data_IF_390063962365
#
_entry.id   IF_390063962365
#
_cell.length_a   1.000
_cell.length_b   1.000
_cell.length_c   1.000
_cell.angle_alpha   90.00
_cell.angle_beta   90.00
_cell.angle_gamma   90.00
#
_symmetry.space_group_name_H-M   'P 1'
#
loop_
_entity.id
_entity.type
_entity.pdbx_description
1 polymer ?
#
# COMPACT_ATOMS: atom_id res chain seq x y z
N UNK A 1 -36.37 36.55 -3.35
CA UNK A 1 -35.17 35.68 -4.65
C UNK A 1 -35.21 34.53 -3.90
N UNK A 2 -35.93 33.86 -4.96
CA UNK A 2 -36.13 32.31 -4.56
C UNK A 2 -34.73 31.49 -4.64
N UNK A 3 -34.48 30.91 -3.41
CA UNK A 3 -33.25 29.79 -4.01
C UNK A 3 -32.91 29.22 -4.83
N UNK A 4 -32.14 29.31 -5.77
CA UNK A 4 -31.88 27.82 -6.43
C UNK A 4 -31.67 26.48 -5.97
N UNK A 5 -32.89 26.08 -6.34
CA UNK A 5 -32.92 24.38 -6.01
C UNK A 5 -31.76 23.62 -6.57
N UNK A 6 -30.77 22.96 -5.86
CA UNK A 6 -29.64 22.54 -6.69
C UNK A 6 -30.05 21.43 -7.24
N UNK A 7 -29.93 21.51 -8.62
CA UNK A 7 -29.83 20.91 -10.11
C UNK A 7 -29.77 19.34 -9.16
N UNK A 8 -30.67 18.36 -9.44
CA UNK A 8 -30.38 17.45 -9.13
C UNK A 8 -29.48 16.63 -10.07
N UNK A 9 -28.46 15.70 -9.84
CA UNK A 9 -27.07 15.47 -10.66
C UNK A 9 -28.22 15.07 -12.09
N UNK A 10 -27.49 15.66 -13.25
CA UNK A 10 -28.58 14.72 -14.22
C UNK A 10 -27.89 13.33 -14.49
N UNK A 11 -28.59 12.70 -14.88
CA UNK A 11 -28.54 10.59 -14.40
C UNK A 11 -27.26 10.96 -16.19
N UNK A 12 -26.25 10.89 -16.24
CA UNK A 12 -25.30 10.85 -17.21
C UNK A 12 -25.26 8.91 -17.11
N UNK A 13 -25.53 8.22 -18.60
CA UNK A 13 -25.62 7.03 -18.39
C UNK A 13 -24.58 6.38 -18.35
N UNK A 14 -23.19 6.94 -17.75
CA UNK A 14 -22.08 6.82 -17.96
C UNK A 14 -21.57 6.23 -15.92
N UNK A 15 -22.23 6.79 -15.46
CA UNK A 15 -22.22 6.75 -13.73
C UNK A 15 -22.37 5.24 -13.30
N UNK A 16 -23.59 4.69 -14.03
CA UNK A 16 -23.70 3.12 -13.72
C UNK A 16 -22.49 2.14 -14.22
N UNK A 17 -22.49 2.20 -15.40
CA UNK A 17 -21.41 1.71 -16.01
C UNK A 17 -20.49 1.77 -15.47
N UNK A 18 -19.52 2.77 -14.74
CA UNK A 18 -18.22 2.79 -14.52
C UNK A 18 -18.15 2.45 -12.76
N UNK A 19 -19.47 2.28 -12.34
CA UNK A 19 -19.70 1.92 -10.76
C UNK A 19 -19.44 0.52 -10.92
N UNK A 20 -20.22 -0.29 -12.21
CA UNK A 20 -20.24 -1.52 -12.23
C UNK A 20 -18.80 -2.08 -12.75
N UNK A 21 -17.84 -1.84 -13.34
CA UNK A 21 -16.93 -1.74 -13.91
C UNK A 21 -15.81 -1.90 -12.78
N UNK A 22 -16.15 -0.60 -11.59
CA UNK A 22 -15.23 -0.55 -10.85
C UNK A 22 -15.42 -1.62 -9.38
N UNK A 23 -16.46 -1.74 -9.59
CA UNK A 23 -17.05 -3.20 -8.45
C UNK A 23 -16.82 -4.06 -9.09
N UNK A 24 -16.48 -4.15 -10.40
CA UNK A 24 -16.07 -5.98 -11.12
C UNK A 24 -14.59 -5.89 -11.28
N UNK A 25 -14.14 -4.95 -10.80
CA UNK A 25 -11.93 -4.65 -10.64
C UNK A 25 -12.06 -4.70 -9.68
N UNK A 26 -12.37 -4.89 -8.62
CA UNK A 26 -12.67 -4.64 -7.01
C UNK A 26 -12.55 -6.12 -7.11
N UNK A 27 -14.06 -6.70 -6.81
CA UNK A 27 -14.08 -8.39 -7.09
C UNK A 27 -13.07 -9.39 -7.94
N UNK A 28 -11.93 -8.80 -8.56
CA UNK A 28 -11.08 -10.02 -9.64
C UNK A 28 -10.51 -10.68 -8.31
N UNK A 29 -10.86 -11.70 -8.31
CA UNK A 29 -9.79 -12.80 -7.54
C UNK A 29 -8.57 -12.78 -7.92
N UNK A 30 -7.73 -12.77 -6.36
CA UNK A 30 -6.37 -12.31 -6.29
C UNK A 30 -5.37 -13.69 -6.75
N UNK A 31 -5.68 -13.88 -8.21
CA UNK A 31 -5.37 -15.04 -9.18
C UNK A 31 -3.60 -15.16 -8.94
N UNK A 32 -2.85 -14.10 -9.21
CA UNK A 32 -1.84 -13.99 -8.68
C UNK A 32 -1.05 -14.98 -7.39
N UNK A 33 -1.59 -13.66 -6.16
CA UNK A 33 -1.15 -14.93 -5.57
C UNK A 33 -1.19 -15.90 -5.10
N UNK A 34 -2.44 -16.30 -5.50
CA UNK A 34 -3.22 -17.90 -5.03
C UNK A 34 -1.91 -18.61 -5.99
N UNK A 35 -2.30 -18.27 -6.79
CA UNK A 35 -1.58 -19.31 -8.05
C UNK A 35 0.06 -19.32 -7.60
N UNK A 36 0.59 -18.18 -7.05
CA UNK A 36 2.11 -18.71 -7.15
C UNK A 36 2.23 -19.61 -5.19
N UNK A 37 1.79 -18.86 -4.59
CA UNK A 37 1.50 -20.00 -3.19
C UNK A 37 0.94 -21.27 -3.66
N UNK A 38 -0.16 -21.89 -4.70
CA UNK A 38 -0.44 -23.15 -4.76
C UNK A 38 0.95 -23.75 -5.55
N UNK A 39 1.48 -23.39 -6.64
CA UNK A 39 2.53 -23.74 -6.92
C UNK A 39 3.54 -23.95 -6.33
N UNK A 40 4.04 -23.17 -5.21
CA UNK A 40 5.09 -23.12 -4.50
C UNK A 40 4.51 -24.76 -2.90
N UNK A 41 3.16 -24.70 -3.03
CA UNK A 41 2.92 -25.69 -1.94
C UNK A 41 2.86 -27.02 -2.82
N UNK A 42 2.53 -27.26 -4.18
CA UNK A 42 2.53 -28.36 -4.71
C UNK A 42 4.14 -28.52 -5.11
N UNK A 43 5.04 -27.92 -5.46
CA UNK A 43 6.31 -28.08 -5.45
C UNK A 43 6.90 -28.14 -4.10
N UNK A 44 6.67 -27.90 -3.18
CA UNK A 44 6.94 -28.46 -1.71
C UNK A 44 6.62 -29.97 -1.12
N UNK A 45 5.19 -30.42 -1.63
CA UNK A 45 4.70 -31.84 -2.04
C UNK A 45 4.93 -32.22 -2.31
N UNK A 46 5.54 -32.38 -3.78
CA UNK A 46 6.08 -33.36 -4.63
C UNK A 46 7.66 -33.86 -3.92
N UNK A 47 8.35 -32.43 -3.51
CA UNK A 47 9.41 -32.63 -2.97
C UNK A 47 9.40 -33.70 -1.49
N UNK A 48 8.51 -33.46 -0.79
CA UNK A 48 8.25 -34.32 0.47
C UNK A 48 7.31 -35.57 -0.09
N UNK A 49 7.24 -36.49 -0.84
CA UNK A 49 6.62 -37.12 -1.04
C UNK A 49 8.10 -38.13 -1.82
N UNK A 50 9.09 -37.11 -2.18
CA UNK A 50 10.03 -37.65 -2.64
C UNK A 50 11.06 -37.92 -1.77
N UNK A 51 10.71 -37.70 -0.44
CA UNK A 51 11.58 -37.74 0.97
C UNK A 51 11.17 -39.01 1.15
N UNK A 52 9.87 -39.17 1.13
CA UNK A 52 9.40 -40.54 1.28
C UNK A 52 10.14 -41.60 1.57
N UNK A 53 10.26 -41.79 -0.13
CA UNK A 53 10.83 -43.05 -0.40
C UNK A 53 12.14 -43.08 -0.37
N UNK A 54 12.63 -41.95 0.47
CA UNK A 54 14.39 -42.43 0.63
C UNK A 54 14.28 -43.16 1.61
N UNK A 55 15.51 -43.81 1.87
CA UNK A 55 15.83 -44.62 2.54
C UNK A 55 17.62 -43.84 3.53
N UNK A 56 17.51 -43.33 4.57
CA UNK A 56 18.59 -43.20 5.33
C UNK A 56 19.77 -43.45 5.00
N UNK A 57 20.93 -43.02 4.42
CA UNK A 57 21.90 -44.00 4.01
C UNK A 57 22.89 -43.38 4.34
N UNK A 58 23.95 -44.16 5.42
CA UNK A 58 24.70 -43.47 6.36
C UNK A 58 26.17 -43.53 5.21
N UNK A 59 26.77 -42.08 4.68
CA UNK A 59 28.14 -42.41 3.66
C UNK A 59 29.16 -41.57 4.61
N UNK A 60 30.46 -42.14 4.13
CA UNK A 60 31.45 -41.32 4.43
C UNK A 60 32.66 -40.63 3.23
N UNK A 61 33.05 -39.82 2.97
CA UNK A 61 33.75 -39.39 1.53
C UNK A 61 33.09 -39.89 0.69
N UNK A 62 32.18 -39.99 0.38
CA UNK A 62 30.57 -40.06 -0.80
C UNK A 62 30.95 -41.77 -0.62
N UNK A 63 31.57 -42.85 0.18
CA UNK A 63 31.15 -44.09 0.06
C UNK A 63 30.01 -44.10 1.21
N UNK A 64 29.17 -45.35 0.67
CA UNK A 64 28.28 -46.00 1.86
C UNK A 64 28.95 -46.81 2.67
N UNK A 65 28.63 -47.01 4.05
CA UNK A 65 28.82 -47.34 4.99
C UNK A 65 27.76 -48.41 5.63
N UNK A 66 28.88 -49.77 5.64
CA UNK A 66 27.88 -50.55 6.64
C UNK A 66 28.15 -50.81 7.91
N UNK A 67 27.18 -51.62 8.65
CA UNK A 67 27.12 -51.74 10.58
C UNK A 67 28.97 -52.15 10.52
N UNK A 68 29.04 -51.73 11.82
CA UNK A 68 30.78 -51.41 12.01
C UNK A 68 31.44 -51.05 11.34
N UNK A 69 31.74 -50.35 10.61
CA UNK A 69 32.19 -49.11 10.30
C UNK A 69 32.62 -47.91 10.66
N UNK A 70 34.13 -47.88 11.12
CA UNK A 70 34.34 -46.23 11.64
C UNK A 70 34.85 -45.47 10.33
N UNK A 71 34.26 -43.98 10.67
CA UNK A 71 34.57 -43.12 9.44
C UNK A 71 35.54 -41.72 10.05
N UNK A 72 36.87 -41.66 9.63
CA UNK A 72 37.34 -40.86 10.14
C UNK A 72 36.68 -39.47 10.00
N UNK A 73 36.89 -38.60 10.21
CA UNK A 73 36.09 -37.02 10.10
C UNK A 73 37.05 -36.26 10.62
N UNK A 74 37.67 -35.38 9.69
CA UNK A 74 38.41 -34.16 10.09
C UNK A 74 37.47 -32.81 9.71
N UNK A 75 37.31 -32.58 11.40
CA UNK A 75 37.09 -30.79 10.97
C UNK A 75 38.01 -29.79 9.99
N UNK A 76 37.29 -28.84 8.90
CA UNK A 76 38.20 -28.31 8.58
C UNK A 76 39.02 -27.12 8.97
N UNK A 77 38.52 -27.20 9.86
CA UNK A 77 39.68 -26.06 10.63
C UNK A 77 40.26 -26.66 11.82
N UNK A 78 40.38 -28.08 12.41
CA UNK A 78 41.23 -28.68 13.61
C UNK A 78 42.14 -29.86 12.87
N UNK A 79 43.44 -30.06 13.42
CA UNK A 79 44.39 -30.72 12.73
C UNK A 79 43.85 -32.61 13.93
N UNK A 80 42.80 -32.18 14.35
CA UNK A 80 42.62 -33.80 15.31
C UNK A 80 41.54 -34.34 14.19
N UNK A 81 41.64 -35.46 14.12
CA UNK A 81 40.83 -36.68 13.65
C UNK A 81 39.96 -37.17 14.62
N UNK A 82 38.33 -36.89 14.31
CA UNK A 82 38.13 -37.35 15.21
C UNK A 82 36.97 -39.04 14.49
N UNK A 83 37.13 -40.05 15.02
CA UNK A 83 36.33 -41.61 14.28
C UNK A 83 35.07 -41.13 15.25
N UNK A 84 33.71 -41.49 13.68
CA UNK A 84 32.42 -41.66 14.18
C UNK A 84 32.21 -42.58 13.48
N UNK A 85 31.29 -43.82 14.33
CA UNK A 85 30.92 -44.82 14.01
C UNK A 85 29.18 -45.04 12.84
N UNK A 86 29.44 -46.17 12.73
CA UNK A 86 28.05 -46.20 11.64
C UNK A 86 26.91 -45.81 12.43
N UNK A 87 26.88 -45.96 13.50
CA UNK A 87 25.45 -45.91 14.32
C UNK A 87 25.28 -44.58 14.20
N UNK A 88 26.23 -43.48 14.79
CA UNK A 88 26.30 -42.11 14.63
C UNK A 88 25.82 -41.28 13.42
N UNK A 89 26.69 -41.68 12.32
CA UNK A 89 26.53 -41.42 10.71
C UNK A 89 25.09 -41.63 10.52
N UNK A 90 24.57 -42.68 10.89
CA UNK A 90 23.03 -43.09 10.57
C UNK A 90 22.10 -42.46 11.54
N UNK A 91 22.19 -42.25 12.75
CA UNK A 91 21.52 -41.47 13.17
C UNK A 91 21.68 -39.93 12.87
N UNK A 92 22.73 -39.49 12.82
CA UNK A 92 22.60 -37.89 11.71
C UNK A 92 21.63 -38.01 10.68
N UNK A 93 21.97 -38.89 9.90
CA UNK A 93 21.54 -39.17 8.63
C UNK A 93 19.34 -39.55 8.57
N UNK A 94 19.44 -40.10 9.74
CA UNK A 94 17.88 -40.26 10.09
C UNK A 94 17.38 -38.75 10.29
N UNK A 95 18.20 -38.33 10.82
CA UNK A 95 17.26 -36.97 12.01
C UNK A 95 17.58 -36.25 10.59
N UNK A 96 18.71 -35.39 9.88
CA UNK A 96 18.43 -35.17 8.54
C UNK A 96 17.20 -35.33 8.06
N UNK A 97 16.97 -36.51 7.41
CA UNK A 97 15.86 -36.32 6.31
C UNK A 97 14.33 -36.21 7.07
N UNK A 98 13.95 -36.45 8.86
CA UNK A 98 13.23 -35.89 9.02
C UNK A 98 13.02 -34.17 9.23
N UNK A 99 14.09 -34.05 9.79
CA UNK A 99 13.91 -32.43 9.66
C UNK A 99 13.31 -31.83 8.18
N UNK A 100 14.27 -32.57 6.66
CA UNK A 100 13.49 -32.29 5.48
C UNK A 100 12.13 -32.33 5.19
N UNK A 101 11.36 -33.50 5.77
CA UNK A 101 10.61 -34.01 5.85
C UNK A 101 9.44 -32.96 6.33
N UNK A 102 9.66 -32.64 7.94
CA UNK A 102 8.53 -31.89 8.56
C UNK A 102 8.96 -29.98 8.06
N UNK A 103 10.01 -30.17 7.39
CA UNK A 103 10.34 -28.70 7.11
C UNK A 103 9.26 -28.50 5.57
N UNK A 104 9.30 -29.62 5.02
CA UNK A 104 8.11 -29.19 3.49
C UNK A 104 7.32 -29.25 3.67
N UNK A 105 6.70 -30.12 4.86
CA UNK A 105 5.21 -30.01 5.25
C UNK A 105 4.50 -28.50 5.65
N UNK A 106 5.66 -28.48 6.63
CA UNK A 106 5.64 -26.88 7.46
C UNK A 106 5.63 -25.64 6.45
N UNK A 107 6.29 -25.75 5.05
CA UNK A 107 5.82 -25.12 4.48
C UNK A 107 4.79 -24.84 3.30
N UNK A 108 4.44 -26.37 3.26
CA UNK A 108 3.09 -26.61 2.35
C UNK A 108 2.00 -25.61 3.39
N UNK A 109 1.96 -25.98 4.96
CA UNK A 109 0.85 -25.68 5.63
C UNK A 109 0.99 -23.98 5.53
N UNK A 110 2.02 -23.60 5.58
CA UNK A 110 1.93 -22.03 5.44
C UNK A 110 1.46 -21.34 4.16
N UNK A 111 1.80 -22.03 3.60
CA UNK A 111 1.28 -21.42 1.68
C UNK A 111 -0.45 -21.78 1.44
N UNK A 112 -1.15 -22.87 2.33
CA UNK A 112 -2.12 -23.12 2.47
C UNK A 112 -2.97 -22.44 3.51
N UNK A 113 -2.53 -22.12 4.73
CA UNK A 113 -2.64 -21.26 5.51
C UNK A 113 -2.54 -19.13 4.78
N UNK A 114 -1.80 -19.07 3.99
CA UNK A 114 -2.11 -17.80 3.67
C UNK A 114 -2.54 -17.54 2.25
N UNK A 115 -2.84 -18.38 2.09
CA UNK A 115 -3.82 -18.35 0.93
C UNK A 115 -5.48 -18.44 1.10
N UNK A 116 -5.70 -19.11 2.38
CA UNK A 116 -7.04 -18.99 3.00
C UNK A 116 -6.66 -17.67 3.65
N UNK A 117 -5.96 -16.94 4.19
CA UNK A 117 -6.21 -15.79 4.99
C UNK A 117 -6.33 -14.62 3.82
N UNK A 118 -5.60 -14.87 2.61
CA UNK A 118 -6.04 -14.01 1.23
C UNK A 118 -7.44 -14.03 1.13
N UNK A 119 -7.73 -15.37 0.81
CA UNK A 119 -9.14 -15.62 0.47
C UNK A 119 -10.40 -15.20 1.24
N UNK A 120 -10.29 -15.55 2.66
CA UNK A 120 -11.34 -14.94 3.79
C UNK A 120 -11.27 -12.87 3.68
N UNK A 121 -9.97 -12.64 3.37
CA UNK A 121 -9.58 -11.19 3.73
C UNK A 121 -10.35 -10.73 1.76
N UNK A 122 -9.53 -11.20 0.90
CA UNK A 122 -10.67 -10.42 -0.13
C UNK A 122 -12.31 -11.11 -0.18
N UNK A 123 -12.60 -11.92 -0.04
CA UNK A 123 -14.51 -11.91 0.34
C UNK A 123 -14.44 -11.06 1.58
N UNK A 124 -14.09 -10.79 2.59
CA UNK A 124 -14.48 -9.60 3.46
C UNK A 124 -14.31 -8.40 2.78
N UNK A 125 -13.02 -7.95 2.21
CA UNK A 125 -12.78 -6.78 1.22
C UNK A 125 -14.59 -6.59 0.38
N UNK A 126 -14.85 -7.65 -0.34
CA UNK A 126 -16.01 -7.64 -1.34
C UNK A 126 -16.94 -7.29 -0.70
N UNK A 127 -17.45 -7.77 0.50
CA UNK A 127 -18.37 -7.75 0.76
C UNK A 127 -18.90 -6.27 1.35
N UNK A 128 -17.94 -5.65 1.78
CA UNK A 128 -17.58 -4.02 2.11
C UNK A 128 -18.06 -3.34 1.49
N UNK A 129 -17.51 -3.85 -0.11
CA UNK A 129 -17.13 -2.84 -1.54
C UNK A 129 -19.09 -3.45 -2.05
N UNK A 130 -19.61 -4.51 -1.73
CA UNK A 130 -20.99 -4.66 -2.10
C UNK A 130 -21.81 -3.89 -0.85
N UNK A 131 -21.56 -3.94 -0.09
CA UNK A 131 -22.66 -2.85 1.11
C UNK A 131 -22.30 -1.55 0.80
N UNK A 132 -21.38 -0.76 0.32
CA UNK A 132 -21.11 0.35 -0.36
C UNK A 132 -21.91 0.49 -1.58
N UNK A 133 -21.33 0.29 -2.28
CA UNK A 133 -22.16 -0.44 -3.69
C UNK A 133 -23.83 -0.12 -3.80
N UNK A 134 -24.66 -1.28 -2.74
CA UNK A 134 -26.03 -0.98 -2.67
C UNK A 134 -26.31 0.34 -2.44
N UNK A 135 -25.49 1.12 -1.76
CA UNK A 135 -25.93 2.62 -1.85
C UNK A 135 -25.99 3.09 -2.81
N UNK A 136 -25.79 2.98 -3.63
CA UNK A 136 -25.55 3.44 -4.92
C UNK A 136 -24.35 4.89 -4.88
N UNK A 137 -23.47 4.76 -5.26
CA UNK A 137 -22.48 6.10 -5.55
C UNK A 137 -22.70 6.43 -6.56
N UNK A 138 -22.56 7.66 -6.64
CA UNK A 138 -23.12 8.74 -7.99
C UNK A 138 -21.90 8.60 -9.22
N UNK A 139 -20.87 8.51 -8.51
CA UNK A 139 -19.07 8.02 -8.92
C UNK A 139 -18.61 6.80 -8.26
N UNK A 140 -17.78 5.86 -8.62
CA UNK A 140 -16.96 5.25 -7.84
C UNK A 140 -15.66 5.09 -8.86
N UNK A 141 -14.54 4.63 -8.33
CA UNK A 141 -13.37 4.52 -8.42
C UNK A 141 -12.56 3.07 -7.59
N UNK A 142 -11.92 2.52 -8.35
CA UNK A 142 -11.51 1.09 -7.72
C UNK A 142 -10.11 1.10 -8.17
N UNK A 143 -9.03 1.28 -7.02
CA UNK A 143 -7.56 0.59 -7.08
C UNK A 143 -7.59 -0.65 -6.57
N UNK A 144 -6.46 -1.11 -7.51
CA UNK A 144 -6.28 -2.93 -7.00
C UNK A 144 -4.45 -2.60 -6.78
N UNK A 145 -4.53 -2.91 -5.34
CA UNK A 145 -2.79 -3.19 -5.32
C UNK A 145 -2.48 -4.24 -5.66
N UNK A 146 -1.44 -5.06 -6.33
CA UNK A 146 -0.89 -5.76 -7.14
C UNK A 146 -0.61 -7.16 -5.91
N UNK A 147 -1.87 -7.79 -5.61
CA UNK A 147 -1.38 -9.17 -4.30
C UNK A 147 -0.51 -10.06 -5.02
N UNK A 148 -0.07 -9.84 -6.14
CA UNK A 148 1.28 -10.36 -7.06
C UNK A 148 2.85 -9.95 -6.27
N UNK A 149 2.92 -8.76 -5.66
CA UNK A 149 4.05 -8.37 -5.04
C UNK A 149 4.38 -8.92 -3.67
N UNK A 150 2.99 -8.87 -2.52
CA UNK A 150 3.03 -9.83 -1.62
C UNK A 150 3.27 -11.35 -2.05
N UNK A 151 2.58 -12.11 -2.85
CA UNK A 151 2.94 -13.45 -3.24
C UNK A 151 4.12 -13.36 -3.65
N UNK A 152 5.07 -12.68 -4.63
CA UNK A 152 5.92 -12.51 -5.21
C UNK A 152 7.33 -12.37 -3.59
N UNK A 153 7.04 -11.65 -2.67
CA UNK A 153 7.88 -11.50 -1.54
C UNK A 153 7.90 -12.57 -0.18
N UNK A 154 6.86 -12.71 -0.43
CA UNK A 154 6.30 -14.51 0.11
C UNK A 154 7.36 -15.56 -0.45
N UNK A 155 7.34 -16.04 -1.41
CA UNK A 155 8.01 -16.97 -2.67
C UNK A 155 9.46 -16.58 -2.65
N UNK A 156 9.91 -15.27 -2.48
CA UNK A 156 11.55 -14.89 -2.46
C UNK A 156 11.69 -14.99 -0.64
N UNK A 157 11.33 -14.83 0.34
CA UNK A 157 11.71 -15.12 1.76
C UNK A 157 11.61 -17.03 1.48
N UNK A 158 10.79 -17.29 1.79
CA UNK A 158 10.79 -19.06 1.39
C UNK A 158 12.07 -19.49 0.42
N UNK A 159 12.35 -18.75 -0.58
CA UNK A 159 13.26 -19.88 -1.38
C UNK A 159 14.83 -18.75 -0.76
N UNK A 160 15.10 -17.49 -0.10
CA UNK A 160 15.76 -17.24 0.20
C UNK A 160 16.37 -17.79 1.91
N UNK A 161 14.94 -18.43 2.42
CA UNK A 161 15.24 -19.11 3.81
C UNK A 161 15.49 -20.77 3.39
N UNK A 162 15.05 -21.21 2.26
CA UNK A 162 15.61 -22.55 1.51
C UNK A 162 17.33 -22.48 1.48
N UNK A 163 17.12 -21.31 0.75
CA UNK A 163 18.47 -21.43 -0.29
C UNK A 163 19.78 -21.28 0.87
N UNK A 164 19.52 -20.32 2.00
CA UNK A 164 20.60 -19.94 3.13
C UNK A 164 20.65 -21.10 3.75
N UNK A 165 19.28 -22.13 3.95
CA UNK A 165 19.74 -23.75 4.86
C UNK A 165 20.30 -24.39 4.09
N UNK A 166 20.33 -24.19 2.88
CA UNK A 166 21.21 -25.43 2.25
C UNK A 166 22.66 -24.98 2.01
N UNK A 167 23.08 -23.24 1.89
CA UNK A 167 23.73 -23.16 1.68
C UNK A 167 24.78 -22.96 3.32
N UNK A 168 24.62 -23.15 4.54
CA UNK A 168 24.93 -22.95 5.83
C UNK A 168 25.11 -24.61 5.66
N UNK A 169 24.13 -24.98 5.27
CA UNK A 169 24.56 -27.14 5.61
C UNK A 169 25.61 -27.49 4.69
N UNK A 170 26.17 -26.67 3.89
CA UNK A 170 27.65 -26.65 2.95
C UNK A 170 28.65 -26.18 3.67
N UNK A 171 28.56 -25.01 3.86
CA UNK A 171 29.92 -24.49 4.98
C UNK A 171 30.09 -24.64 6.28
N UNK A 172 28.98 -25.17 6.79
CA UNK A 172 29.43 -24.99 8.31
C UNK A 172 29.41 -26.88 8.59
N UNK A 173 28.56 -27.84 8.09
CA UNK A 173 28.53 -28.91 8.28
C UNK A 173 28.67 -29.32 9.54
N UNK A 174 27.21 -30.42 9.59
CA UNK A 174 27.03 -31.03 11.05
C UNK A 174 25.85 -30.87 11.95
N UNK A 175 25.86 -30.90 13.03
CA UNK A 175 24.53 -30.63 13.42
C UNK A 175 24.34 -29.39 13.84
N UNK A 176 25.21 -28.67 14.11
CA UNK A 176 25.00 -26.92 14.52
C UNK A 176 24.34 -26.19 12.89
N UNK A 177 24.47 -26.81 11.88
CA UNK A 177 24.59 -26.24 10.52
C UNK A 177 22.98 -26.64 10.82
N UNK A 178 22.65 -27.93 10.68
CA UNK A 178 20.89 -28.35 10.70
C UNK A 178 20.27 -27.54 11.83
N UNK A 179 20.53 -27.42 13.14
CA UNK A 179 20.09 -26.29 13.91
C UNK A 179 19.68 -25.21 13.54
N UNK A 180 21.24 -24.19 13.52
CA UNK A 180 20.66 -22.95 12.83
C UNK A 180 19.73 -22.85 11.40
N UNK A 181 20.06 -23.88 10.85
CA UNK A 181 19.34 -23.89 9.59
C UNK A 181 17.68 -23.72 10.20
N UNK A 182 17.35 -24.72 10.90
CA UNK A 182 15.93 -24.83 11.16
C UNK A 182 15.33 -23.56 11.98
N UNK A 183 15.85 -22.76 13.12
CA UNK A 183 15.49 -21.28 13.50
C UNK A 183 15.10 -20.58 12.21
N UNK A 184 16.20 -20.33 11.07
CA UNK A 184 16.39 -18.59 10.24
C UNK A 184 15.30 -19.56 9.26
N UNK A 185 14.71 -20.84 9.25
CA UNK A 185 13.38 -20.82 8.31
C UNK A 185 12.41 -21.01 9.03
N UNK A 186 12.14 -21.50 10.21
CA UNK A 186 11.17 -21.12 11.24
C UNK A 186 10.84 -19.68 10.88
N UNK A 187 11.60 -19.09 11.17
CA UNK A 187 11.78 -17.30 11.81
C UNK A 187 11.31 -16.88 10.45
N UNK A 188 11.90 -17.15 9.24
CA UNK A 188 11.55 -16.83 7.90
C UNK A 188 9.83 -17.29 7.42
N UNK A 189 9.35 -18.37 7.60
CA UNK A 189 8.24 -18.93 7.76
C UNK A 189 7.19 -17.98 8.41
N UNK A 190 7.42 -17.56 9.63
CA UNK A 190 6.78 -16.92 10.90
C UNK A 190 6.99 -15.64 10.83
N UNK A 191 7.95 -14.79 9.82
CA UNK A 191 8.09 -13.66 9.22
C UNK A 191 7.46 -13.19 8.34
N UNK A 192 6.85 -14.33 7.42
CA UNK A 192 6.47 -13.87 5.62
C UNK A 192 4.92 -14.61 5.84
N UNK A 193 4.27 -15.12 7.18
CA UNK A 193 2.87 -15.32 7.40
C UNK A 193 2.61 -14.03 8.70
N UNK A 194 3.23 -13.67 9.42
CA UNK A 194 3.70 -11.86 9.83
C UNK A 194 3.24 -11.31 8.87
N UNK A 195 4.06 -11.26 8.03
CA UNK A 195 3.88 -10.23 6.86
C UNK A 195 2.26 -10.36 6.44
N UNK A 196 2.05 -11.12 6.03
CA UNK A 196 0.71 -12.02 5.35
C UNK A 196 -0.40 -11.16 6.60
N UNK A 197 -0.31 -11.81 7.18
CA UNK A 197 -1.49 -10.97 8.69
C UNK A 197 -1.28 -9.45 8.90
N UNK A 198 -0.36 -8.99 8.79
CA UNK A 198 0.12 -7.31 9.23
C UNK A 198 0.38 -6.95 8.48
N UNK A 199 1.06 -7.00 7.66
CA UNK A 199 0.80 -5.95 6.05
C UNK A 199 -0.51 -6.75 5.17
N UNK A 200 -1.03 -5.51 5.78
CA UNK A 200 -2.57 -5.63 5.28
C UNK A 200 -2.00 -4.66 3.83
N UNK A 201 -1.56 -5.23 2.77
CA UNK A 201 -1.41 -4.60 1.60
C UNK A 201 -1.73 -2.81 1.84
N UNK A 202 -1.06 -2.25 1.27
CA UNK A 202 -1.76 -0.55 1.31
C UNK A 202 -2.96 -0.73 0.96
N UNK A 203 -3.72 -1.25 0.00
CA UNK A 203 -5.01 -1.93 -0.24
C UNK A 203 -5.29 -1.88 -1.53
N UNK A 204 -6.72 -2.88 -1.78
CA UNK A 204 -7.88 -2.13 -2.79
C UNK A 204 -8.26 -1.49 -2.09
N UNK A 205 -8.59 -0.04 -2.84
CA UNK A 205 -9.14 0.96 -1.91
C UNK A 205 -10.34 0.53 -2.99
N UNK A 206 -11.43 1.01 -2.46
CA UNK A 206 -12.66 1.58 -3.06
C UNK A 206 -13.19 2.85 -2.72
N UNK A 207 -13.83 3.68 -3.33
CA UNK A 207 -13.71 4.97 -3.25
C UNK A 207 -15.38 5.54 -4.10
N UNK A 208 -16.43 5.63 -3.24
CA UNK A 208 -17.43 5.81 -3.47
C UNK A 208 -17.92 7.07 -3.05
N UNK A 209 -18.23 8.40 -4.02
CA UNK A 209 -18.55 9.45 -4.05
C UNK A 209 -20.37 10.00 -3.79
N UNK A 210 -20.94 9.96 -2.97
CA UNK A 210 -21.97 10.49 -2.32
C UNK A 210 -22.48 12.22 -2.15
N UNK A 211 -23.59 12.42 -1.58
CA UNK A 211 -24.09 13.41 -1.23
C UNK A 211 -23.46 14.30 -0.01
N UNK A 212 -23.36 13.11 0.96
CA UNK A 212 -22.53 13.76 2.13
C UNK A 212 -21.32 13.53 2.05
N UNK A 213 -20.75 13.10 1.28
CA UNK A 213 -19.16 12.94 1.30
C UNK A 213 -18.95 12.29 0.23
N UNK A 214 -17.65 11.16 0.78
CA UNK A 214 -16.70 10.27 0.40
C UNK A 214 -16.92 9.09 1.47
N UNK A 215 -17.39 7.72 0.87
CA UNK A 215 -17.41 6.62 1.55
C UNK A 215 -16.26 5.71 1.02
N UNK A 216 -15.27 5.23 1.60
CA UNK A 216 -14.11 4.66 1.37
C UNK A 216 -14.34 2.82 2.05
N UNK A 217 -13.76 2.25 0.90
CA UNK A 217 -13.45 1.00 1.60
C UNK A 217 -11.83 0.83 1.57
N UNK A 218 -11.10 0.42 2.25
CA UNK A 218 -10.09 0.26 2.84
C UNK A 218 -9.60 -0.60 4.42
N UNK A 219 -8.29 -1.53 3.30
CA UNK A 219 -7.76 -2.65 4.49
C UNK A 219 -9.07 -3.19 5.37
N UNK A 220 -9.76 -3.71 4.91
CA UNK A 220 -10.74 -4.40 5.66
C UNK A 220 -11.98 -3.45 6.65
N UNK A 221 -12.04 -1.93 6.57
CA UNK A 221 -12.40 -0.79 6.79
C UNK A 221 -13.75 -0.49 6.33
N UNK A 222 -14.66 0.11 6.23
CA UNK A 222 -15.73 1.32 6.08
C UNK A 222 -15.22 2.41 6.79
N UNK A 223 -15.11 3.70 6.03
CA UNK A 223 -14.79 5.02 6.40
C UNK A 223 -15.86 5.73 5.43
N UNK A 224 -16.88 6.57 6.42
CA UNK A 224 -17.68 7.93 5.46
C UNK A 224 -16.73 9.07 6.26
N UNK A 225 -16.44 9.22 4.97
CA UNK A 225 -15.63 10.94 5.19
C UNK A 225 -16.71 11.99 4.61
N UNK A 226 -16.58 13.03 5.12
CA UNK A 226 -17.49 14.23 5.47
C UNK A 226 -16.71 15.09 4.57
N UNK A 227 -17.61 15.81 3.32
CA UNK A 227 -16.29 16.94 2.46
C UNK A 227 -15.48 17.72 3.34
N UNK A 228 -16.09 18.18 4.21
CA UNK A 228 -15.19 18.85 5.31
C UNK A 228 -13.77 18.28 5.53
N UNK A 229 -13.59 16.80 5.81
CA UNK A 229 -12.25 15.95 5.99
C UNK A 229 -12.17 15.75 4.31
N UNK A 230 -12.16 15.57 3.96
CA UNK A 230 -11.74 15.38 2.37
C UNK A 230 -10.72 16.42 2.11
N UNK A 231 -9.36 15.57 1.76
CA UNK A 231 -8.40 16.28 1.33
C UNK A 231 -8.09 15.95 0.00
N UNK A 232 -8.36 16.76 -1.18
CA UNK A 232 -8.17 16.71 -2.64
C UNK A 232 -6.46 16.85 -2.87
N UNK A 233 -5.61 16.04 -3.45
CA UNK A 233 -4.48 16.75 -3.53
C UNK A 233 -3.87 16.49 -4.98
N UNK A 234 -3.86 17.57 -5.74
CA UNK A 234 -3.49 17.38 -7.21
C UNK A 234 -1.81 17.52 -7.38
N UNK A 235 -1.06 16.52 -7.29
CA UNK A 235 0.01 15.62 -7.85
C UNK A 235 -0.28 15.30 -9.51
N UNK A 236 0.96 14.89 -9.76
CA UNK A 236 0.95 14.10 -10.76
C UNK A 236 -0.47 12.91 -11.42
N UNK A 237 -0.71 12.49 -10.39
CA UNK A 237 -1.97 11.92 -10.17
C UNK A 237 -2.69 12.30 -9.12
N UNK A 238 -4.47 12.91 -9.23
CA UNK A 238 -5.06 12.72 -7.98
C UNK A 238 -5.24 12.15 -6.96
N UNK A 239 -5.00 12.28 -6.03
CA UNK A 239 -5.15 11.51 -4.56
C UNK A 239 -5.78 12.20 -3.53
N UNK A 240 -6.63 11.28 -2.86
CA UNK A 240 -7.14 11.50 -1.74
C UNK A 240 -7.17 11.44 -0.46
N UNK A 241 -6.72 12.14 0.17
CA UNK A 241 -6.34 11.93 1.85
C UNK A 241 -7.46 12.27 2.77
N UNK A 242 -7.54 11.90 3.80
CA UNK A 242 -8.24 12.40 4.85
C UNK A 242 -8.26 13.39 6.02
N UNK A 243 -8.10 14.01 6.65
CA UNK A 243 -7.58 14.38 7.89
C UNK A 243 -7.89 13.47 8.75
N UNK A 244 -6.62 13.57 9.78
CA UNK A 244 -6.09 12.35 10.95
C UNK A 244 -5.36 11.01 9.93
N UNK A 245 -5.48 10.98 8.85
CA UNK A 245 -4.87 9.90 8.13
C UNK A 245 -3.76 10.46 7.23
N UNK A 246 -2.76 9.78 7.06
CA UNK A 246 -1.38 9.86 6.46
C UNK A 246 -1.86 9.57 5.25
N UNK A 247 -2.18 8.93 4.74
CA UNK A 247 -2.36 7.54 3.47
C UNK A 247 -3.41 8.47 2.61
N UNK A 248 -2.71 8.20 1.43
CA UNK A 248 -3.35 8.76 0.18
C UNK A 248 -4.04 7.85 -0.56
N UNK A 249 -5.38 7.92 -1.55
CA UNK A 249 -5.65 6.75 -2.34
C UNK A 249 -5.92 7.63 -3.59
N UNK A 250 -5.13 7.21 -4.57
CA UNK A 250 -5.24 7.48 -5.78
C UNK A 250 -6.85 7.53 -6.45
N UNK A 251 -7.08 8.75 -6.98
CA UNK A 251 -8.42 9.05 -7.67
C UNK A 251 -8.44 8.94 -9.35
N UNK A 252 -9.49 8.26 -9.94
CA UNK A 252 -9.78 8.04 -11.47
C UNK A 252 -9.70 9.67 -11.61
N UNK A 253 -9.39 10.48 -12.94
CA UNK A 253 -9.83 12.12 -13.56
C UNK A 253 -11.36 12.30 -13.02
N UNK A 254 -12.10 11.51 -13.68
CA UNK A 254 -13.50 12.10 -13.49
C UNK A 254 -13.94 11.41 -11.74
N UNK A 255 -13.07 10.53 -10.93
CA UNK A 255 -13.73 10.93 -10.05
C UNK A 255 -12.79 12.35 -8.55
N UNK A 256 -11.96 12.74 -9.56
CA UNK A 256 -11.12 13.59 -8.98
C UNK A 256 -12.02 14.60 -9.22
N UNK A 257 -12.59 14.86 -10.22
CA UNK A 257 -13.08 16.19 -10.53
C UNK A 257 -14.61 16.14 -9.99
N UNK A 258 -15.30 15.08 -9.20
CA UNK A 258 -16.61 14.99 -8.38
C UNK A 258 -16.47 15.15 -6.79
N UNK A 259 -15.20 14.84 -6.62
CA UNK A 259 -14.59 14.95 -5.31
C UNK A 259 -14.40 16.63 -5.23
N UNK A 260 -13.59 17.06 -6.55
CA UNK A 260 -13.25 18.78 -6.47
C UNK A 260 -14.69 19.78 -6.27
N UNK A 261 -15.30 19.08 -7.15
CA UNK A 261 -16.47 19.83 -6.93
C UNK A 261 -17.80 19.67 -5.61
N UNK A 262 -17.60 18.27 -5.01
CA UNK A 262 -18.10 18.11 -3.71
C UNK A 262 -17.73 19.08 -2.33
N UNK A 263 -16.45 18.76 -2.73
CA UNK A 263 -15.01 19.36 -1.58
C UNK A 263 -15.58 21.01 -2.27
N UNK A 264 -15.33 21.58 -2.53
CA UNK A 264 -15.42 23.09 -3.32
C UNK A 264 -16.64 23.36 -2.97
N UNK A 265 -18.08 22.92 -3.35
CA UNK A 265 -19.01 23.42 -3.05
C UNK A 265 -19.43 23.61 -1.95
N UNK A 266 -18.87 22.56 -0.56
CA UNK A 266 -19.64 22.57 0.76
C UNK A 266 -18.36 23.32 1.49
N UNK A 267 -17.43 23.14 1.16
CA UNK A 267 -16.19 24.08 2.27
C UNK A 267 -16.75 25.44 1.78
N UNK A 268 -16.48 26.11 0.46
CA UNK A 268 -16.72 27.24 0.43
C UNK A 268 -17.97 28.07 0.87
N UNK A 269 -18.67 27.19 0.40
CA UNK A 269 -20.63 27.92 1.68
C UNK A 269 -20.08 27.92 2.85
N UNK A 270 -19.01 27.65 3.44
CA UNK A 270 -18.69 27.63 5.20
C UNK A 270 -17.92 28.60 5.32
N UNK A 271 -17.00 28.46 4.70
CA UNK A 271 -15.23 29.07 4.81
C UNK A 271 -15.31 30.49 5.52
N UNK A 272 -16.49 31.12 5.05
CA UNK A 272 -15.99 32.57 5.52
C UNK A 272 -16.56 32.66 6.97
N UNK A 273 -18.13 31.81 7.43
CA UNK A 273 -18.59 32.11 8.52
C UNK A 273 -17.37 31.50 9.49
N UNK A 274 -16.13 30.28 8.74
CA UNK A 274 -15.83 29.38 9.82
C UNK A 274 -14.76 30.52 9.90
N UNK A 275 -13.79 30.89 9.23
CA UNK A 275 -13.18 32.16 9.17
C UNK A 275 -13.22 33.07 10.15
N UNK A 276 -14.83 33.40 10.35
CA UNK A 276 -15.03 34.87 10.89
C UNK A 276 -15.26 34.37 12.45
N UNK A 277 -15.72 33.48 12.82
CA UNK A 277 -15.58 32.98 13.90
C UNK A 277 -14.01 32.27 14.50
N UNK A 278 -13.09 32.99 14.02
CA UNK A 278 -11.79 32.72 14.32
C UNK A 278 -11.45 30.72 14.17
N UNK A 279 -12.18 30.53 13.45
CA UNK A 279 -11.18 28.33 13.11
C UNK A 279 -10.35 29.35 11.74
N UNK A 280 -9.52 28.07 11.98
CA UNK A 280 -8.47 28.24 11.10
C UNK A 280 -8.79 26.92 9.92
N UNK A 281 -8.25 26.97 8.54
CA UNK A 281 -8.84 26.48 7.66
C UNK A 281 -7.50 25.80 6.77
N UNK A 282 -7.56 24.25 6.91
CA UNK A 282 -6.34 23.75 6.91
C UNK A 282 -6.11 23.59 5.22
N UNK A 283 -5.21 23.46 4.50
CA UNK A 283 -4.63 22.92 3.22
C UNK A 283 -3.56 22.19 3.30
N UNK A 284 -3.26 21.32 4.27
CA UNK A 284 -1.91 20.57 4.11
C UNK A 284 -1.00 21.58 4.92
N UNK A 285 -0.46 22.05 3.75
CA UNK A 285 1.08 22.90 4.03
C UNK A 285 0.87 24.00 4.19
N UNK A 286 -0.72 24.45 4.07
CA UNK A 286 -0.84 26.04 4.39
C UNK A 286 -2.10 25.68 5.15
N UNK A 287 -1.91 26.58 5.93
CA UNK A 287 -3.14 27.17 7.09
C UNK A 287 -3.86 28.41 6.44
N UNK A 288 -5.36 28.70 6.27
CA UNK A 288 -5.76 30.33 5.93
C UNK A 288 -6.62 30.71 7.43
N UNK A 289 -5.96 31.86 7.66
CA UNK A 289 -6.78 32.17 8.87
C UNK A 289 -7.79 33.39 8.39
N UNK A 290 -8.53 34.59 8.82
CA UNK A 290 -9.37 35.65 8.49
C UNK A 290 -8.68 36.72 7.84
N UNK A 291 -6.71 36.49 8.92
CA UNK A 291 -5.84 37.95 8.73
C UNK A 291 -4.52 37.44 8.04
N UNK A 292 -4.21 36.29 8.00
CA UNK A 292 -3.09 35.18 7.39
C UNK A 292 -3.14 34.72 6.73
N UNK A 293 -2.12 33.82 6.06
CA UNK A 293 -1.91 32.67 5.37
C UNK A 293 -0.72 32.29 6.14
N UNK A 294 -0.77 30.81 6.66
CA UNK A 294 0.28 30.43 7.48
C UNK A 294 0.84 29.34 7.07
N UNK A 295 2.11 29.19 6.23
CA UNK A 295 2.71 28.50 5.77
C UNK A 295 3.36 27.28 6.74
N UNK A 296 3.04 25.67 6.73
CA UNK A 296 4.30 25.04 7.36
C UNK A 296 5.38 25.64 7.56
N UNK A 297 6.00 25.85 9.28
CA UNK A 297 7.57 26.26 9.37
C UNK A 297 7.80 27.40 8.40
N UNK A 298 6.60 28.16 8.48
CA UNK A 298 7.30 29.84 8.34
C UNK A 298 6.68 30.87 8.98
N UNK A 299 6.92 31.76 8.38
CA UNK A 299 6.25 33.34 8.97
C UNK A 299 4.86 33.52 8.20
N UNK A 300 3.91 33.97 8.76
CA UNK A 300 3.13 34.00 8.91
C UNK A 300 2.61 34.90 8.03
N UNK A 301 2.19 35.44 6.81
CA UNK A 301 1.57 36.41 5.91
C UNK A 301 0.83 36.61 5.97
N UNK A 302 0.39 38.26 6.47
CA UNK A 302 -0.54 39.00 6.71
C UNK A 302 -1.70 38.88 4.98
N UNK A 303 -2.87 38.45 4.95
CA UNK A 303 -3.33 38.26 4.10
C UNK A 303 -3.54 39.88 3.30
N UNK A 304 -3.02 41.28 4.26
CA UNK A 304 -3.41 42.52 3.55
C UNK A 304 -2.03 42.51 2.49
N UNK A 305 -0.48 41.92 3.06
CA UNK A 305 0.67 42.10 2.31
C UNK A 305 0.49 40.95 1.31
N UNK A 306 -0.23 40.18 1.02
CA UNK A 306 -0.03 38.93 -0.04
C UNK A 306 -0.35 39.85 -1.62
N UNK A 307 0.51 39.17 -2.21
CA UNK A 307 0.45 40.15 -3.58
C UNK A 307 0.48 38.68 -4.52
N UNK A 308 0.93 37.83 -4.05
CA UNK A 308 0.97 36.88 -4.93
C UNK A 308 1.46 35.40 -5.04
N UNK A 309 1.27 34.49 -6.23
CA UNK A 309 1.94 32.73 -5.88
C UNK A 309 2.96 32.52 -7.26
N UNK A 310 4.22 32.52 -7.24
CA UNK A 310 4.67 31.96 -8.49
C UNK A 310 5.08 30.19 -8.47
N UNK A 311 4.89 29.72 -9.47
CA UNK A 311 5.62 28.44 -9.29
C UNK A 311 7.08 28.62 -9.86
N UNK A 312 7.35 28.00 -9.23
CA UNK A 312 9.42 27.75 -9.49
C UNK A 312 9.63 26.02 -9.58
N UNK A 313 9.80 25.78 -10.94
CA UNK A 313 10.19 24.12 -11.29
C UNK A 313 11.35 24.68 -11.71
N UNK A 314 12.55 23.81 -10.61
CA UNK A 314 13.57 23.38 -10.28
C UNK A 314 14.43 22.58 -11.33
N UNK A 315 15.16 21.51 -11.96
CA UNK A 315 15.62 20.28 -12.44
C UNK A 315 15.83 19.53 -11.24
N UNK A 316 15.09 18.33 -11.00
CA UNK A 316 15.11 17.19 -9.91
C UNK A 316 14.60 17.77 -8.70
N UNK A 317 14.06 19.02 -8.39
CA UNK A 317 13.05 19.30 -7.18
C UNK A 317 11.37 19.08 -7.70
N UNK A 318 10.94 19.01 -6.74
CA UNK A 318 9.24 18.82 -6.78
C UNK A 318 8.64 20.09 -6.89
N UNK A 319 7.78 20.45 -7.58
CA UNK A 319 7.44 21.51 -7.89
C UNK A 319 7.00 22.20 -6.59
N UNK A 320 7.62 23.47 -6.47
CA UNK A 320 7.72 24.68 -5.67
C UNK A 320 6.49 25.53 -5.85
N UNK A 321 5.98 26.39 -4.90
CA UNK A 321 5.07 27.42 -5.26
C UNK A 321 5.49 28.36 -3.99
N UNK A 322 6.25 29.25 -4.76
CA UNK A 322 6.61 30.69 -3.75
C UNK A 322 5.37 31.35 -3.07
N UNK A 323 5.44 31.89 -2.86
CA UNK A 323 4.28 32.56 -2.29
C UNK A 323 5.08 34.49 -1.77
N UNK A 324 4.24 35.20 -2.32
CA UNK A 324 5.21 36.70 -2.81
C UNK A 324 4.39 37.27 -2.18
N UNK A 325 4.86 38.92 -1.65
CA UNK A 325 4.36 39.95 -0.93
C UNK A 325 3.99 40.98 -2.18
N UNK A 326 2.86 41.80 -1.45
CA UNK A 326 2.72 42.78 -2.43
C UNK A 326 3.91 44.10 -3.25
N UNK A 327 5.31 43.92 -2.06
CA UNK A 327 6.49 44.53 -2.20
C UNK A 327 7.12 43.52 -3.11
N UNK A 328 7.26 42.79 -3.59
CA UNK A 328 7.48 41.20 -4.68
C UNK A 328 8.25 40.52 -3.90
N UNK A 329 8.56 40.69 -2.58
CA UNK A 329 9.45 40.13 -1.45
C UNK A 329 9.22 38.45 -1.52
N UNK A 330 9.71 37.33 -1.17
CA UNK A 330 9.76 36.56 -1.19
C UNK A 330 9.04 35.63 0.28
N UNK A 331 8.27 35.50 0.91
CA UNK A 331 7.92 35.58 2.02
C UNK A 331 8.00 34.10 2.42
N UNK A 332 7.73 33.07 1.78
CA UNK A 332 7.74 31.78 1.72
C UNK A 332 7.58 30.69 0.71
N UNK A 333 8.05 30.10 0.59
CA UNK A 333 7.78 28.41 -0.22
C UNK A 333 7.45 27.00 0.26
N UNK A 334 6.46 26.67 -0.55
CA UNK A 334 6.20 25.45 0.03
C UNK A 334 6.13 24.45 -1.35
N UNK A 335 6.05 22.78 -0.94
CA UNK A 335 5.74 22.46 -1.69
C UNK A 335 4.13 22.05 -2.44
N UNK A 336 4.35 22.18 -3.80
CA UNK A 336 2.77 22.71 -4.70
C UNK A 336 1.86 21.41 -3.92
N UNK A 337 2.47 20.35 -4.54
CA UNK A 337 2.04 19.10 -4.48
C UNK A 337 1.75 18.52 -3.17
N UNK A 338 1.43 19.45 -2.17
CA UNK A 338 1.27 19.16 -1.06
C UNK A 338 -0.15 20.03 -0.58
N UNK A 339 -0.64 20.85 -1.27
CA UNK A 339 -1.53 21.72 -0.66
C UNK A 339 -2.68 20.98 -1.07
N UNK A 340 -3.25 21.29 -0.14
CA UNK A 340 -4.40 20.26 -0.61
C UNK A 340 -5.78 21.10 -0.93
N UNK A 341 -7.14 20.75 -1.33
CA UNK A 341 -7.79 21.26 -1.73
C UNK A 341 -7.20 22.26 -2.34
N UNK A 342 -6.19 22.71 -3.30
CA UNK A 342 -5.98 23.65 -3.38
C UNK A 342 -7.10 24.90 -4.85
N UNK A 343 -7.75 24.06 -5.40
CA UNK A 343 -8.92 25.05 -5.67
C UNK A 343 -9.79 25.71 -4.96
N UNK A 344 -10.32 25.17 -3.72
CA UNK A 344 -11.21 25.85 -2.55
C UNK A 344 -10.02 26.54 -2.05
N UNK A 345 -8.82 26.72 -1.78
CA UNK A 345 -7.75 27.76 -1.20
C UNK A 345 -7.42 28.67 -2.39
N UNK A 346 -7.64 28.51 -3.46
CA UNK A 346 -7.68 29.73 -5.01
C UNK A 346 -9.00 30.32 -4.82
N UNK A 347 -9.90 30.04 -4.64
CA UNK A 347 -11.62 30.94 -4.86
C UNK A 347 -11.71 31.63 -2.96
N UNK A 348 -11.17 30.99 -2.23
CA UNK A 348 -10.83 32.21 -0.80
C UNK A 348 -10.34 32.86 -0.93
N UNK A 349 -8.93 32.85 -1.59
CA UNK A 349 -7.98 33.98 -1.51
C UNK A 349 -8.37 35.24 -2.84
N UNK A 350 -9.14 34.47 -3.44
CA UNK A 350 -9.67 35.40 -4.85
C UNK A 350 -10.76 36.44 -4.00
N UNK A 351 -11.69 35.91 -3.20
CA UNK A 351 -12.50 36.67 -2.34
C UNK A 351 -11.87 37.50 -1.77
N UNK A 352 -11.39 37.19 -0.88
CA UNK A 352 -10.07 37.54 0.32
C UNK A 352 -9.60 39.02 -0.13
N UNK A 353 -8.90 38.30 -0.74
CA UNK A 353 -7.59 39.44 -1.42
C UNK A 353 -7.63 39.41 -3.02
N UNK A 354 -8.42 38.83 -3.87
CA UNK A 354 -8.11 39.05 -5.04
C UNK A 354 -6.79 38.21 -5.74
N UNK A 355 -6.35 37.25 -4.78
CA UNK A 355 -5.16 37.01 -5.80
C UNK A 355 -5.70 35.26 -5.64
N UNK A 356 -5.18 34.55 -6.95
CA UNK A 356 -5.47 32.91 -7.28
C UNK A 356 -4.22 32.47 -7.00
N UNK A 357 -4.26 31.16 -6.95
CA UNK A 357 -3.23 30.45 -6.90
C UNK A 357 -3.07 29.71 -8.70
N UNK A 358 -1.53 29.87 -9.32
CA UNK A 358 -1.48 29.37 -10.25
C UNK A 358 -1.65 28.05 -10.40
N UNK A 359 -2.12 27.94 -11.82
CA UNK A 359 -2.86 26.53 -12.63
C UNK A 359 -1.72 25.17 -12.25
N UNK A 360 -1.88 23.97 -11.81
CA UNK A 360 -0.71 23.21 -11.07
C UNK A 360 -0.76 22.61 -12.97
N UNK A 361 0.81 22.38 -12.93
CA UNK A 361 1.19 22.12 -14.23
C UNK A 361 0.25 20.51 -14.52
N UNK A 362 -0.20 20.07 -15.40
CA UNK A 362 -0.33 18.81 -15.93
C UNK A 362 -2.22 18.96 -15.35
N UNK A 363 -2.89 19.83 -14.64
CA UNK A 363 -4.58 19.71 -14.72
C UNK A 363 -4.95 20.70 -15.43
N UNK A 364 -4.64 20.41 -16.77
CA UNK A 364 -5.28 21.03 -17.85
C UNK A 364 -6.48 20.12 -17.70
N UNK A 365 -7.58 21.44 -18.00
CA UNK A 365 -9.01 21.03 -17.98
C UNK A 365 -9.05 20.52 -19.74
N UNK A 366 -9.81 19.36 -19.20
CA UNK A 366 -9.77 18.46 -20.11
C UNK A 366 -11.26 19.80 -21.22
N UNK A 367 -10.68 19.55 -22.77
CA UNK A 367 -11.46 20.35 -23.90
C UNK A 367 -12.60 20.55 -24.11
N UNK A 368 -12.87 19.53 -23.08
CA UNK A 368 -14.93 19.30 -23.07
C UNK A 368 -15.16 20.09 -21.75
N UNK A 369 -14.41 20.65 -20.98
CA UNK A 369 -15.05 21.82 -19.64
C UNK A 369 -15.04 22.69 -20.51
N UNK A 370 -14.55 23.70 -21.30
CA UNK A 370 -14.92 24.89 -21.96
C UNK A 370 -16.21 25.43 -22.77
N UNK A 371 -16.61 24.16 -23.47
CA UNK A 371 -17.86 23.88 -23.48
C UNK A 371 -19.31 24.36 -22.63
N UNK A 372 -19.10 24.46 -21.50
CA UNK A 372 -20.17 24.07 -20.74
C UNK A 372 -19.97 25.28 -19.31
N UNK A 373 -20.32 26.37 -19.92
CA UNK A 373 -20.47 27.66 -18.61
C UNK A 373 -21.18 28.52 -19.46
#
# INVERSE_FOLDING_TARGET
>A
MPKPVPDAPTDEPGGEVQHAAALARFRAFPLGAVATLATLALGALVWFVSLLGRVPAPFCHGAAMSPGDVCERRRRRSTRTSEVTYERVLAEAVQNLTTQRWWTLAVVLVCVLAALAIVVRWRGDVALARELAAAQPWFATAERTAWITVGAVIGALVLLGGGLWAGLRFAIGGSVGTGVGVVVVVGSVLIALVLVLVARPTGAHYVGVYREGVHLVRRGGLRRVPWLEVQLVDGGSPSLTVVGDPSRVRLDARVAREVRRGTWQTWTATALARLEAGERLDFGVLTLTREALLPDGGAPVPLADLGGFTHLQRPRENLRLEIRTRAGEVAAGVDATRIANAHVLSTLLEWLVKVTLPPFPGSTPSRDDAGRV
#
